data_IF_046168249334
#
_entry.id   IF_046168249334
#
_cell.length_a   1.000
_cell.length_b   1.000
_cell.length_c   1.000
_cell.angle_alpha   90.00
_cell.angle_beta   90.00
_cell.angle_gamma   90.00
#
_symmetry.space_group_name_H-M   'P 1'
#
loop_
_entity.id
_entity.type
_entity.pdbx_description
1 polymer ?
#
# COMPACT_ATOMS: atom_id res chain seq x y z
N UNK A 1 17.75 -3.07 -19.61
CA UNK A 1 16.75 -2.68 -18.89
C UNK A 1 15.28 -2.24 -19.28
N UNK A 2 14.62 -3.11 -19.17
CA UNK A 2 12.75 -3.11 -19.16
C UNK A 2 12.14 -1.83 -18.39
N UNK A 3 11.56 -0.67 -18.96
CA UNK A 3 11.07 0.13 -18.36
C UNK A 3 9.09 -0.80 -17.75
N UNK A 4 9.36 -0.49 -16.86
CA UNK A 4 8.36 -1.20 -15.88
C UNK A 4 7.61 -0.56 -15.67
N UNK A 5 6.35 -0.84 -16.20
CA UNK A 5 5.17 0.54 -16.54
C UNK A 5 4.43 0.45 -14.32
N UNK A 6 4.84 -0.37 -13.86
CA UNK A 6 4.70 -0.47 -12.48
C UNK A 6 5.66 0.91 -11.49
N UNK A 7 6.62 0.91 -12.46
CA UNK A 7 7.81 1.57 -11.83
C UNK A 7 6.91 3.62 -12.31
N UNK A 8 6.72 3.34 -13.12
CA UNK A 8 5.65 4.66 -13.54
C UNK A 8 4.53 5.05 -12.52
N UNK A 9 3.69 3.96 -12.37
CA UNK A 9 2.80 3.96 -11.11
C UNK A 9 2.88 4.14 -10.05
N UNK A 10 4.37 4.05 -9.54
CA UNK A 10 5.07 4.25 -8.39
C UNK A 10 5.37 5.56 -8.15
N UNK A 11 5.90 6.24 -9.72
CA UNK A 11 6.38 7.65 -9.30
C UNK A 11 5.44 8.65 -9.11
N UNK A 12 4.28 8.78 -9.38
CA UNK A 12 2.84 9.27 -9.61
C UNK A 12 2.60 9.42 -7.94
N UNK A 13 2.63 8.43 -7.59
CA UNK A 13 2.57 7.93 -6.05
C UNK A 13 3.17 9.06 -5.75
N UNK A 14 4.15 8.88 -5.42
CA UNK A 14 5.72 9.16 -5.12
C UNK A 14 5.65 10.86 -5.36
N UNK A 15 5.06 11.08 -6.01
CA UNK A 15 5.01 12.68 -6.84
C UNK A 15 4.30 13.61 -5.54
N UNK A 16 3.17 13.05 -4.91
CA UNK A 16 2.29 14.34 -4.35
C UNK A 16 3.54 14.66 -3.24
N UNK A 17 4.45 13.63 -2.91
CA UNK A 17 5.19 14.15 -1.42
C UNK A 17 4.68 13.85 -0.08
N UNK A 18 3.76 13.31 -0.15
CA UNK A 18 3.07 12.78 0.70
C UNK A 18 3.34 11.32 0.96
N UNK A 19 3.61 10.34 0.02
CA UNK A 19 4.12 9.10 0.73
C UNK A 19 5.76 9.03 0.26
N UNK A 20 6.36 8.35 1.64
CA UNK A 20 7.94 8.78 1.71
C UNK A 20 8.52 7.08 0.91
N UNK A 21 7.45 6.20 1.36
CA UNK A 21 7.82 4.76 0.64
C UNK A 21 6.77 3.80 0.03
N UNK A 22 6.97 3.62 -0.85
CA UNK A 22 5.45 2.94 -1.64
C UNK A 22 5.93 1.77 -2.07
N UNK A 23 5.29 0.87 -2.61
CA UNK A 23 5.61 -0.99 -3.51
C UNK A 23 4.18 -1.35 -3.74
N UNK A 24 4.09 -1.83 -4.93
CA UNK A 24 3.08 -2.41 -5.63
C UNK A 24 2.89 -4.14 -5.28
N UNK A 25 2.39 -4.46 -4.94
CA UNK A 25 2.20 -6.10 -5.13
C UNK A 25 1.52 -6.81 -5.75
N UNK A 26 1.32 -7.91 -6.48
CA UNK A 26 0.14 -8.47 -6.91
C UNK A 26 -0.75 -9.32 -6.18
N UNK A 27 -1.59 -9.63 -6.54
CA UNK A 27 -2.59 -10.51 -5.60
C UNK A 27 -2.10 -11.86 -5.01
N UNK A 28 -1.03 -12.38 -5.62
CA UNK A 28 -0.52 -13.70 -4.96
C UNK A 28 0.87 -13.07 -4.48
N UNK A 29 0.95 -12.18 -4.03
CA UNK A 29 2.38 -11.87 -3.16
C UNK A 29 3.70 -11.47 -4.13
N UNK A 30 3.46 -11.35 -5.24
CA UNK A 30 4.77 -10.92 -5.81
C UNK A 30 5.20 -8.99 -6.03
N UNK A 31 6.12 -8.97 -5.52
CA UNK A 31 6.79 -7.43 -5.94
C UNK A 31 6.91 -7.06 -7.01
N UNK A 32 6.56 -6.08 -7.73
CA UNK A 32 6.02 -5.67 -8.82
C UNK A 32 6.67 -4.92 -8.67
N UNK A 33 7.04 -3.08 -7.93
CA UNK A 33 7.86 -2.42 -7.86
C UNK A 33 7.66 -1.93 -6.64
N UNK A 34 8.79 -0.93 -5.76
CA UNK A 34 9.33 -0.50 -5.14
C UNK A 34 10.22 0.99 -5.08
N UNK A 35 10.06 1.39 -4.27
CA UNK A 35 10.47 2.92 -4.18
C UNK A 35 12.14 2.87 -4.06
N UNK A 36 12.93 3.41 -4.14
CA UNK A 36 14.24 3.18 -3.95
C UNK A 36 14.76 3.12 -2.33
N UNK A 37 15.72 2.53 -1.89
CA UNK A 37 15.87 2.18 -0.78
C UNK A 37 14.54 1.48 0.00
N UNK A 38 13.15 1.16 -0.32
CA UNK A 38 12.63 0.22 0.32
C UNK A 38 12.88 -0.98 -0.30
N UNK A 39 12.51 -1.79 0.90
CA UNK A 39 12.73 -3.26 0.76
C UNK A 39 11.23 -3.82 1.82
N UNK A 40 10.90 -4.77 0.23
CA UNK A 40 9.65 -5.71 0.34
C UNK A 40 9.87 -6.83 0.55
N UNK A 41 9.29 -8.20 1.41
CA UNK A 41 10.23 -9.37 1.03
C UNK A 41 9.23 -9.74 0.21
N UNK A 42 8.95 -10.94 -0.10
CA UNK A 42 7.57 -11.88 -0.44
C UNK A 42 6.75 -12.64 0.48
N UNK A 43 7.79 -12.71 1.95
CA UNK A 43 7.10 -12.67 2.95
C UNK A 43 6.40 -12.13 3.89
N UNK A 44 7.17 -10.70 3.85
CA UNK A 44 6.53 -9.45 4.15
C UNK A 44 4.52 -9.31 3.26
N UNK A 45 5.04 -9.25 2.13
CA UNK A 45 4.20 -9.25 1.15
C UNK A 45 2.57 -10.40 1.46
N UNK A 46 2.89 -11.42 1.37
CA UNK A 46 2.47 -12.48 1.74
C UNK A 46 1.07 -12.15 2.91
N UNK A 47 2.49 -11.71 3.91
CA UNK A 47 1.61 -10.87 5.11
C UNK A 47 0.12 -9.81 4.64
N UNK A 48 0.67 -9.05 3.95
CA UNK A 48 -0.30 -7.93 4.11
C UNK A 48 -1.55 -8.23 2.86
N UNK A 49 -1.57 -9.41 2.26
CA UNK A 49 -2.26 -10.25 1.39
C UNK A 49 -2.97 -11.16 2.56
N UNK A 50 -2.79 -11.66 3.67
CA UNK A 50 -3.29 -12.33 4.17
C UNK A 50 -4.23 -11.48 5.28
N UNK A 51 -3.51 -10.05 5.70
CA UNK A 51 -4.43 -9.31 6.53
C UNK A 51 -5.18 -8.53 5.78
N UNK A 52 -5.43 -8.12 4.57
CA UNK A 52 -6.67 -7.80 3.43
C UNK A 52 -7.37 -8.78 3.54
N UNK A 53 -6.95 -10.50 3.97
CA UNK A 53 -8.74 -11.10 3.81
C UNK A 53 -8.85 -11.25 4.58
N UNK A 54 -8.30 -10.97 6.14
CA UNK A 54 -9.14 -10.93 6.89
C UNK A 54 -10.02 -9.50 7.42
N UNK A 55 -11.42 -9.72 7.47
CA UNK A 55 -12.59 -8.91 7.04
C UNK A 55 -12.58 -8.47 8.94
N UNK A 56 -12.34 -8.85 9.54
CA UNK A 56 -12.71 -8.88 11.15
C UNK A 56 -12.17 -7.33 11.42
N UNK A 57 -12.56 -6.80 12.61
CA UNK A 57 -12.44 -5.37 13.37
C UNK A 57 -11.74 -5.59 14.53
N UNK A 58 -10.73 -6.78 14.28
CA UNK A 58 -9.78 -6.96 15.11
C UNK A 58 -8.67 -6.21 14.48
N UNK A 59 -7.81 -5.41 15.38
CA UNK A 59 -6.03 -5.47 15.19
C UNK A 59 -5.69 -6.14 14.69
N UNK A 60 -4.36 -6.27 13.91
CA UNK A 60 -3.71 -6.78 13.22
C UNK A 60 -2.38 -6.51 13.11
N UNK A 61 -1.61 -7.17 13.57
CA UNK A 61 -0.22 -6.76 13.56
C UNK A 61 0.53 -7.34 11.98
N UNK A 62 1.22 -6.53 11.74
CA UNK A 62 2.08 -6.51 10.25
C UNK A 62 3.70 -5.78 10.31
N UNK A 63 4.28 -7.18 10.11
CA UNK A 63 5.67 -6.86 10.56
C UNK A 63 6.19 -6.29 8.94
N UNK A 64 6.78 -5.70 8.68
CA UNK A 64 7.22 -4.47 7.53
C UNK A 64 9.03 -3.89 8.19
N UNK A 65 9.91 -4.80 7.25
CA UNK A 65 11.56 -4.55 7.55
C UNK A 65 11.48 -4.55 9.15
N UNK A 66 12.11 -4.19 10.46
CA UNK A 66 12.20 -3.75 11.39
C UNK A 66 11.08 -3.72 12.37
N UNK A 67 9.83 -2.66 11.53
CA UNK A 67 8.77 -2.49 12.52
C UNK A 67 7.74 -3.11 12.56
N UNK A 68 6.98 -3.08 13.50
CA UNK A 68 5.86 -3.94 13.58
C UNK A 68 4.32 -2.68 13.54
N UNK A 69 3.52 -2.91 12.91
CA UNK A 69 2.35 -2.29 12.66
C UNK A 69 1.43 -2.49 13.22
N UNK A 70 0.74 -1.99 13.80
CA UNK A 70 -0.81 -1.95 14.17
C UNK A 70 -1.54 -1.82 13.34
N UNK A 71 -2.25 -2.48 12.33
CA UNK A 71 -3.24 -2.20 11.27
C UNK A 71 -4.58 -2.62 11.68
N UNK A 72 -5.81 -1.40 11.39
CA UNK A 72 -7.03 -1.77 11.18
C UNK A 72 -7.47 -1.65 9.53
N UNK A 73 -9.15 -2.03 10.03
CA UNK A 73 -9.94 -1.55 8.35
C UNK A 73 -9.96 -0.69 8.33
N UNK A 74 -10.19 -0.11 7.38
CA UNK A 74 -10.51 1.84 7.44
C UNK A 74 -11.94 1.68 7.50
N UNK A 75 -12.70 1.96 8.44
CA UNK A 75 -14.39 1.98 8.42
C UNK A 75 -15.12 2.24 7.68
N UNK A 76 -14.34 3.23 6.49
CA UNK A 76 -15.13 3.35 5.35
C UNK A 76 -15.06 2.77 3.65
N UNK A 77 -14.06 1.93 3.80
CA UNK A 77 -13.22 0.97 3.20
C UNK A 77 -13.24 -0.04 3.16
N UNK A 78 -13.57 -1.08 3.29
CA UNK A 78 -12.95 -2.48 3.69
C UNK A 78 -11.79 -2.57 2.94
N UNK A 79 -11.38 -1.91 1.62
CA UNK A 79 -10.27 -2.83 1.14
C UNK A 79 -9.21 -1.81 1.35
N UNK A 80 -9.04 -0.93 2.56
CA UNK A 80 -7.99 -0.25 3.08
C UNK A 80 -7.66 -0.46 4.04
N UNK A 81 -6.58 -0.91 4.97
CA UNK A 81 -6.21 -1.33 6.13
C UNK A 81 -5.11 0.43 6.31
N UNK A 82 -4.75 0.48 7.36
CA UNK A 82 -4.51 1.58 7.93
C UNK A 82 -3.38 1.10 9.32
N UNK A 83 -1.97 1.37 9.30
CA UNK A 83 -1.34 0.81 10.17
C UNK A 83 -0.35 2.14 11.05
N UNK A 84 -0.14 1.92 11.99
CA UNK A 84 0.88 2.48 12.75
C UNK A 84 1.96 2.18 13.26
N UNK A 85 3.19 2.37 13.27
CA UNK A 85 4.13 1.81 14.53
C UNK A 85 4.65 3.53 14.80
N UNK A 86 6.28 3.16 15.32
CA UNK A 86 6.46 4.39 16.03
C UNK A 86 6.54 5.29 15.23
N UNK A 87 7.34 5.12 14.35
CA UNK A 87 8.01 6.33 13.41
C UNK A 87 7.25 6.62 12.12
N UNK A 88 6.69 5.90 11.60
CA UNK A 88 6.13 5.31 10.52
C UNK A 88 4.69 5.43 10.59
N UNK A 89 3.77 5.82 9.10
CA UNK A 89 2.09 5.14 9.14
C UNK A 89 2.29 4.24 7.92
N UNK A 90 1.13 3.34 8.03
CA UNK A 90 1.33 2.29 6.75
C UNK A 90 -0.32 2.70 6.23
N UNK A 91 -0.34 2.90 4.98
CA UNK A 91 -2.07 2.38 4.53
C UNK A 91 -0.91 1.86 3.04
N UNK A 92 -2.60 0.67 3.15
CA UNK A 92 -2.47 -0.41 1.97
C UNK A 92 -3.77 -0.85 1.72
N UNK A 93 -4.12 -0.85 0.13
CA UNK A 93 -5.10 -0.66 -0.55
C UNK A 93 -5.30 -1.25 -1.70
N UNK A 94 -6.35 -2.29 -1.83
CA UNK A 94 -5.89 -3.71 -2.55
C UNK A 94 -7.33 -2.61 -3.79
N UNK A 95 -6.41 -2.93 -4.85
CA UNK A 95 -7.07 -2.45 -6.18
C UNK A 95 -7.21 -3.72 -7.21
N UNK A 96 -8.12 -3.60 -8.43
CA UNK A 96 -8.21 -4.38 -8.93
C UNK A 96 -6.89 -5.12 -9.59
N UNK A 97 -6.13 -4.65 -9.95
CA UNK A 97 -5.13 -5.22 -10.21
C UNK A 97 -3.82 -5.56 -9.81
N UNK A 98 -3.45 -5.20 -8.01
CA UNK A 98 -2.58 -5.30 -7.41
C UNK A 98 -3.12 -4.26 -5.82
N UNK A 99 -2.31 -4.49 -5.22
CA UNK A 99 -1.96 -3.87 -3.96
C UNK A 99 -1.27 -2.74 -3.83
N UNK A 100 -1.43 -2.23 -3.28
CA UNK A 100 -1.03 -0.55 -3.28
C UNK A 100 -0.26 -0.39 -1.82
N UNK A 101 0.82 -0.02 -0.99
CA UNK A 101 1.68 -0.21 0.02
C UNK A 101 2.30 1.36 -0.22
N UNK A 102 1.78 2.04 1.43
CA UNK A 102 2.65 3.45 0.87
C UNK A 102 2.52 3.31 2.74
N UNK A 103 4.14 4.24 2.88
CA UNK A 103 4.31 4.43 3.99
C UNK A 103 4.83 6.09 4.25
N UNK A 104 4.46 6.50 4.99
CA UNK A 104 4.59 7.95 5.69
C UNK A 104 5.30 8.56 6.82
N UNK A 105 5.46 9.12 7.09
CA UNK A 105 5.44 10.20 8.60
C UNK A 105 4.11 10.52 9.06
N UNK A 106 3.79 9.71 10.31
CA UNK A 106 2.78 9.82 11.20
C UNK A 106 2.40 11.07 11.48
N UNK A 107 3.14 12.12 11.18
CA UNK A 107 2.64 13.63 11.12
C UNK A 107 1.46 14.29 10.34
N UNK A 108 1.74 13.17 9.24
CA UNK A 108 0.36 13.63 8.18
C UNK A 108 -0.45 12.33 8.09
N UNK A 109 -1.06 11.95 8.98
CA UNK A 109 -1.47 10.26 8.44
C UNK A 109 -2.67 10.74 7.59
N UNK A 110 -3.05 11.55 7.43
CA UNK A 110 -4.89 11.97 6.57
C UNK A 110 -4.33 11.73 4.93
N UNK A 111 -3.17 12.41 5.44
CA UNK A 111 -2.32 12.93 3.59
C UNK A 111 -1.74 11.92 3.04
N UNK A 112 -1.38 10.74 4.03
CA UNK A 112 -1.20 9.57 3.64
C UNK A 112 -2.02 8.41 2.62
N UNK A 113 -2.94 8.49 3.96
CA UNK A 113 -4.61 7.75 3.47
C UNK A 113 -5.05 7.75 2.25
N UNK A 114 -5.11 9.65 1.94
CA UNK A 114 -5.92 10.07 0.68
C UNK A 114 -4.91 9.81 -0.33
N UNK A 115 -3.55 10.00 -0.04
CA UNK A 115 -3.36 10.32 -1.43
C UNK A 115 -3.16 8.35 -2.04
N UNK A 116 -2.95 7.33 -1.15
CA UNK A 116 -3.17 6.33 -1.57
C UNK A 116 -4.70 6.05 -2.05
N UNK A 117 -5.76 6.44 -1.34
CA UNK A 117 -6.52 5.94 -2.10
C UNK A 117 -6.95 6.81 -3.08
N UNK A 118 -6.61 8.05 -3.22
CA UNK A 118 -6.80 8.74 -4.90
C UNK A 118 -6.26 7.83 -5.80
N UNK A 119 -5.01 7.56 -5.47
CA UNK A 119 -4.16 6.60 -6.72
C UNK A 119 -5.04 5.12 -6.91
N UNK A 120 -5.64 4.48 -6.13
CA UNK A 120 -5.89 3.42 -6.13
C UNK A 120 -7.42 3.57 -7.26
N UNK A 121 -8.13 4.51 -6.65
CA UNK A 121 -9.43 5.39 -7.18
C UNK A 121 -8.98 5.04 -9.16
N UNK A 122 -8.13 6.01 -9.29
CA UNK A 122 -7.87 6.44 -10.75
C UNK A 122 -7.20 5.17 -11.01
N UNK A 123 -6.39 4.29 -10.57
CA UNK A 123 -5.97 3.10 -11.02
C UNK A 123 -7.19 1.93 -11.45
N UNK A 124 -8.11 2.04 -10.67
CA UNK A 124 -9.19 1.10 -10.88
C UNK A 124 -10.24 1.72 -12.38
N UNK A 125 -10.39 3.12 -12.41
CA UNK A 125 -10.70 3.39 -13.34
C UNK A 125 -10.16 3.59 -14.39
N UNK A 126 -9.11 3.41 -14.89
CA UNK A 126 -8.43 2.96 -15.80
C UNK A 126 -8.19 1.98 -16.33
N UNK A 127 -8.56 1.02 -15.41
CA UNK A 127 -8.47 -0.53 -15.39
C UNK A 127 -9.68 -0.89 -16.26
N UNK A 128 -11.12 -0.16 -15.81
CA UNK A 128 -12.37 -0.31 -16.04
C UNK A 128 -12.25 0.35 -17.69
N UNK A 129 -11.78 1.28 -17.96
CA UNK A 129 -11.77 1.89 -19.47
C UNK A 129 -11.14 1.08 -20.43
N UNK A 130 -10.08 0.39 -19.61
CA UNK A 130 -9.17 -0.06 -20.52
C UNK A 130 -9.39 -1.85 -21.11
N UNK A 131 -11.21 -2.02 -21.04
CA UNK A 131 -11.67 -3.72 -21.23
C UNK A 131 -12.49 -3.15 -22.17
#
# INVERSE_FOLDING_TARGET
MSDNKWDSHLDKLKRTGKIERAALINHVGSVLAVTPGFKLTEQEAAGILSALSHRYSHLIKLQIGQDVFTCFQHFQNTDVLVGRAENDMLTIQKCNDFVVVGLADPESPGSCIYEVMTFAKRSNRKSKLNR
#
